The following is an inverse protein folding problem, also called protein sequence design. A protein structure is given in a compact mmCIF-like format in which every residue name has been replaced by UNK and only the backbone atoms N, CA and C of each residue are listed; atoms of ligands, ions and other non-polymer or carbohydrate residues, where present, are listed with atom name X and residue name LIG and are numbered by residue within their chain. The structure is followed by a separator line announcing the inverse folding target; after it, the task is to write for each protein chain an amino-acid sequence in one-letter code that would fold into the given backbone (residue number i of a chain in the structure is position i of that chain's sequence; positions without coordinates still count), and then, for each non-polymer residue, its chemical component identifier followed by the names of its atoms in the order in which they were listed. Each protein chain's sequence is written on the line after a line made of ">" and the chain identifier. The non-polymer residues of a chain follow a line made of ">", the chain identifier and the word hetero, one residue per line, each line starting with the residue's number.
data_IF_928962296887
#
_entry.id   IF_928962296887
#
_cell.length_a   1.000
_cell.length_b   1.000
_cell.length_c   1.000
_cell.angle_alpha   90.00
_cell.angle_beta   90.00
_cell.angle_gamma   90.00
#
_symmetry.space_group_name_H-M   'P 1'
#
loop_
_entity.id
_entity.type
_entity.pdbx_description
1 polymer ?
#
# COMPACT_ATOMS: atom_id res chain seq x y z
N UNK A 1 -53.31 0.67 10.81
CA UNK A 1 -52.38 0.35 11.82
C UNK A 1 -52.03 -1.11 11.02
N UNK A 2 -50.78 -1.44 10.68
CA UNK A 2 -49.36 -0.75 10.52
C UNK A 2 -48.46 -1.20 9.50
N UNK A 3 -48.16 -0.03 8.86
CA UNK A 3 -46.72 -0.27 7.58
C UNK A 3 -45.42 -0.81 8.29
N UNK A 4 -45.42 -2.27 8.79
CA UNK A 4 -44.18 -2.10 9.05
C UNK A 4 -43.06 -3.24 8.25
N UNK A 5 -43.15 -2.90 7.16
CA UNK A 5 -42.56 -4.21 5.99
C UNK A 5 -40.99 -2.98 5.47
N UNK A 6 -41.29 -1.90 5.37
CA UNK A 6 -39.51 -1.60 4.29
C UNK A 6 -38.49 -1.39 5.70
N UNK A 7 -38.92 -1.05 6.15
CA UNK A 7 -38.04 -0.32 8.01
C UNK A 7 -37.40 -2.27 8.28
N UNK A 8 -37.74 -3.42 7.64
CA UNK A 8 -36.87 -4.70 7.83
C UNK A 8 -35.79 -5.04 7.52
N UNK A 9 -35.86 -4.31 5.84
CA UNK A 9 -34.81 -3.95 4.26
C UNK A 9 -33.80 -3.61 4.54
N UNK A 10 -33.77 -2.55 6.03
CA UNK A 10 -32.73 -1.27 6.09
C UNK A 10 -31.96 -1.76 6.80
N UNK A 11 -32.71 -2.71 7.98
CA UNK A 11 -31.52 -3.98 9.13
C UNK A 11 -30.91 -5.13 8.70
N UNK A 12 -30.90 -5.07 7.05
CA UNK A 12 -29.91 -6.34 6.72
C UNK A 12 -29.14 -6.04 5.95
N UNK A 13 -28.41 -4.72 6.17
CA UNK A 13 -27.39 -3.80 5.57
C UNK A 13 -26.35 -3.84 6.42
N UNK A 14 -26.76 -4.18 7.62
CA UNK A 14 -26.05 -4.32 8.23
C UNK A 14 -24.61 -5.19 9.29
N UNK A 15 -25.40 -6.80 8.09
CA UNK A 15 -24.27 -7.57 7.99
C UNK A 15 -23.10 -7.83 7.14
N UNK A 16 -22.58 -6.28 7.03
CA UNK A 16 -20.95 -6.50 6.21
C UNK A 16 -20.15 -6.21 7.26
N UNK A 17 -19.52 -6.88 8.05
CA UNK A 17 -18.10 -6.52 8.53
C UNK A 17 -17.83 -5.64 9.14
N UNK A 18 -17.96 -5.72 10.61
CA UNK A 18 -17.03 -4.77 11.83
C UNK A 18 -15.90 -5.00 11.59
N UNK A 19 -15.07 -4.39 10.45
CA UNK A 19 -13.87 -4.27 10.03
C UNK A 19 -13.66 -2.77 10.37
N UNK A 20 -12.21 -2.36 10.72
CA UNK A 20 -12.44 -1.14 11.02
C UNK A 20 -12.15 -0.26 9.27
N UNK A 21 -13.01 1.10 9.10
CA UNK A 21 -13.62 1.69 8.02
C UNK A 21 -12.72 2.16 7.13
N UNK A 22 -12.53 2.86 6.03
CA UNK A 22 -11.69 3.23 5.13
C UNK A 22 -11.00 4.14 5.37
N UNK A 23 -11.28 5.57 6.23
CA UNK A 23 -10.71 6.56 7.22
C UNK A 23 -9.52 5.81 8.43
N UNK A 24 -9.87 4.44 9.08
CA UNK A 24 -8.66 3.86 9.87
C UNK A 24 -7.74 3.24 9.43
N UNK A 25 -8.27 2.26 8.39
CA UNK A 25 -7.09 2.40 7.30
C UNK A 25 -6.41 3.03 6.63
N UNK A 26 -6.69 4.42 5.82
CA UNK A 26 -5.87 5.11 5.40
C UNK A 26 -4.59 5.70 7.19
N UNK A 27 -4.96 6.28 8.05
CA UNK A 27 -4.15 6.56 9.07
C UNK A 27 -3.24 5.55 9.45
N UNK A 28 -3.39 4.29 9.35
CA UNK A 28 -2.73 2.94 9.40
C UNK A 28 -1.64 3.03 8.33
N UNK A 29 -2.40 3.29 7.12
CA UNK A 29 -1.13 3.72 5.71
C UNK A 29 -0.32 4.76 6.28
N UNK A 30 -0.57 5.81 6.67
CA UNK A 30 -0.15 6.87 7.01
C UNK A 30 1.28 6.52 7.92
N UNK A 31 0.90 5.56 9.02
CA UNK A 31 1.96 5.32 9.92
C UNK A 31 2.79 4.75 9.07
N UNK A 32 2.39 3.36 8.30
CA UNK A 32 3.11 2.10 7.94
C UNK A 32 4.31 3.18 7.03
N UNK A 33 3.50 4.22 5.75
CA UNK A 33 4.38 4.92 5.19
C UNK A 33 5.56 5.68 5.69
N UNK A 34 5.16 6.39 6.96
CA UNK A 34 6.38 7.24 7.29
C UNK A 34 7.31 6.45 8.05
N UNK A 35 7.37 5.40 8.16
CA UNK A 35 7.98 3.79 8.60
C UNK A 35 8.66 3.18 7.65
N UNK A 36 8.81 3.46 6.37
CA UNK A 36 9.22 3.05 4.92
C UNK A 36 10.66 3.18 4.84
N UNK A 37 11.72 1.89 5.39
CA UNK A 37 12.79 2.19 5.04
C UNK A 37 13.18 1.58 3.55
N UNK A 38 14.19 1.32 3.28
CA UNK A 38 14.70 0.90 1.85
C UNK A 38 15.61 -0.48 2.97
N UNK A 39 15.22 -1.66 2.42
CA UNK A 39 15.13 -2.79 2.88
C UNK A 39 16.45 -3.52 2.06
N UNK A 40 16.56 -3.17 0.57
CA UNK A 40 17.34 -3.94 -0.51
C UNK A 40 17.60 -3.32 -1.66
N UNK A 41 18.41 -3.55 -2.75
CA UNK A 41 18.31 -2.53 -4.33
C UNK A 41 18.67 -3.38 -4.77
N UNK A 42 18.36 -3.63 -6.03
CA UNK A 42 18.41 -4.12 -6.81
C UNK A 42 18.88 -3.99 -8.34
N UNK A 43 20.15 -3.83 -9.20
CA UNK A 43 19.84 -3.28 -10.47
C UNK A 43 19.32 -4.30 -11.75
N UNK A 44 18.33 -3.56 -12.59
CA UNK A 44 17.69 -4.67 -13.38
C UNK A 44 18.05 -4.11 -14.60
N UNK A 45 18.91 -3.89 -16.00
CA UNK A 45 18.82 -3.24 -17.40
C UNK A 45 18.62 -1.87 -17.14
N UNK A 46 19.61 -1.09 -16.37
CA UNK A 46 20.13 -0.14 -16.03
C UNK A 46 19.24 0.46 -15.14
N UNK A 47 17.98 0.02 -14.46
CA UNK A 47 17.02 0.38 -13.57
C UNK A 47 17.21 -0.20 -12.32
N UNK A 48 17.02 1.12 -11.44
CA UNK A 48 17.52 0.31 -9.66
C UNK A 48 16.04 0.34 -9.31
N UNK A 49 16.28 -1.14 -8.87
CA UNK A 49 14.86 -1.52 -7.82
C UNK A 49 14.95 -1.16 -6.47
N UNK A 50 13.85 -0.74 -5.57
CA UNK A 50 14.24 0.13 -4.51
C UNK A 50 13.12 -1.05 -3.75
N UNK A 51 13.99 -1.86 -3.06
CA UNK A 51 12.65 -2.59 -2.06
C UNK A 51 12.14 -1.61 -0.59
N UNK A 52 11.05 -1.03 -0.56
CA UNK A 52 10.86 -0.82 0.70
C UNK A 52 9.96 -1.29 1.73
N UNK A 53 10.16 -1.10 2.92
CA UNK A 53 9.21 -1.92 3.82
C UNK A 53 9.92 -1.47 5.29
N UNK A 54 9.63 -2.49 6.22
CA UNK A 54 10.00 -2.44 7.83
C UNK A 54 10.82 -3.66 8.10
N UNK A 55 9.81 -4.62 8.69
CA UNK A 55 10.63 -6.28 9.25
C UNK A 55 10.48 -7.19 7.61
N UNK A 56 9.62 -6.48 7.01
CA UNK A 56 9.06 -7.31 5.62
C UNK A 56 8.86 -6.01 4.70
N UNK A 57 9.02 -6.69 3.15
CA UNK A 57 8.73 -5.84 1.96
C UNK A 57 7.10 -5.46 1.85
N UNK A 58 6.82 -4.23 1.31
CA UNK A 58 5.69 -3.68 1.48
C UNK A 58 5.35 -3.07 0.10
N UNK A 59 6.74 -2.68 -0.28
CA UNK A 59 6.31 -1.94 -1.32
C UNK A 59 8.08 -2.03 -2.51
N UNK A 60 7.50 -2.37 -3.65
CA UNK A 60 8.68 -2.29 -5.13
C UNK A 60 8.55 -1.38 -5.83
N UNK A 61 9.70 -0.30 -5.94
CA UNK A 61 9.53 0.80 -6.96
C UNK A 61 10.77 0.72 -7.96
N UNK A 62 10.16 0.91 -9.24
CA UNK A 62 11.82 1.13 -10.17
C UNK A 62 11.92 2.61 -9.99
N UNK A 63 13.36 2.81 -9.89
CA UNK A 63 14.04 4.60 -9.81
C UNK A 63 15.00 4.68 -11.34
N UNK A 64 14.83 5.04 -11.64
CA UNK A 64 15.19 5.63 -13.10
C UNK A 64 15.59 7.45 -13.06
N UNK A 65 16.48 7.72 -13.10
CA UNK A 65 17.17 9.58 -13.14
C UNK A 65 16.87 10.21 -12.00
N UNK A 66 16.69 9.15 -10.56
CA UNK A 66 16.30 9.88 -9.82
C UNK A 66 14.78 9.40 -8.96
N UNK A 67 14.21 9.66 -10.07
CA UNK A 67 12.63 9.21 -9.73
C UNK A 67 11.84 8.12 -9.49
N UNK A 68 11.01 7.73 -8.93
CA UNK A 68 10.38 6.61 -8.90
C UNK A 68 8.97 6.34 -9.88
N UNK A 69 9.32 4.90 -9.84
CA UNK A 69 7.61 4.48 -10.78
C UNK A 69 6.96 3.22 -10.07
N UNK A 70 6.27 2.92 -10.49
CA UNK A 70 5.47 1.76 -10.18
C UNK A 70 5.86 0.92 -10.63
N UNK A 71 6.44 -0.53 -9.90
CA UNK A 71 7.20 -2.24 -10.45
C UNK A 71 6.33 -3.02 -10.64
N UNK A 72 5.72 -3.49 -11.18
CA UNK A 72 4.85 -4.58 -11.31
C UNK A 72 4.88 -6.03 -11.36
N UNK A 73 6.22 -5.90 -11.64
CA UNK A 73 7.08 -7.59 -11.91
C UNK A 73 7.65 -7.96 -10.90
N UNK A 74 8.11 -8.77 -10.78
CA UNK A 74 9.07 -9.63 -9.43
C UNK A 74 10.09 -9.22 -9.42
N UNK A 75 11.17 -8.82 -8.13
CA UNK A 75 12.20 -8.78 -7.66
C UNK A 75 13.54 -9.55 -8.39
N UNK A 76 13.90 -8.16 -9.48
CA UNK A 76 14.65 -9.29 -10.68
C UNK A 76 16.11 -8.17 -10.48
N UNK A 77 17.12 -9.01 -11.15
CA UNK A 77 18.85 -8.11 -11.00
C UNK A 77 19.78 -8.05 -9.80
N UNK A 78 20.69 -8.14 -10.07
CA UNK A 78 21.96 -8.09 -9.42
C UNK A 78 21.93 -7.03 -7.89
N UNK A 79 21.91 -7.70 -7.02
CA UNK A 79 21.95 -7.09 -5.22
C UNK A 79 22.94 -5.68 -5.29
N UNK A 80 22.67 -4.24 -5.05
CA UNK A 80 23.29 -3.57 -4.78
C UNK A 80 23.33 -3.15 -2.95
N UNK A 81 24.54 -2.15 -2.76
CA UNK A 81 24.62 -2.15 -1.61
C UNK A 81 23.53 -1.02 -1.07
N UNK A 82 22.79 -1.00 -0.04
CA UNK A 82 22.26 -0.52 0.30
C UNK A 82 22.44 1.00 0.49
N UNK A 83 21.37 2.05 0.56
CA UNK A 83 21.78 3.45 0.65
C UNK A 83 20.17 4.31 0.83
N UNK A 84 20.60 5.24 1.26
CA UNK A 84 19.17 5.86 1.51
C UNK A 84 18.56 6.66 0.22
N UNK A 85 17.47 6.68 -0.22
CA UNK A 85 16.69 7.61 -1.29
C UNK A 85 15.95 8.57 -1.01
N UNK A 86 16.15 9.69 -0.96
CA UNK A 86 15.76 11.47 -0.75
C UNK A 86 13.92 11.37 -0.80
N UNK A 87 13.67 10.43 -2.23
CA UNK A 87 12.33 10.13 -2.51
C UNK A 87 11.37 9.65 -1.46
N UNK A 88 11.76 8.69 -0.60
CA UNK A 88 10.96 8.27 0.17
C UNK A 88 10.66 8.88 1.62
N UNK A 89 11.19 9.72 1.75
CA UNK A 89 10.82 11.05 2.51
C UNK A 89 9.25 12.00 1.37
N UNK A 90 9.13 12.01 0.78
CA UNK A 90 8.70 12.50 -0.40
C UNK A 90 7.32 11.74 -0.45
N UNK A 91 7.17 10.63 -0.49
CA UNK A 91 6.13 9.94 -0.73
C UNK A 91 5.13 10.44 0.28
N UNK A 92 4.50 9.85 0.28
CA UNK A 92 2.64 10.45 0.48
C UNK A 92 1.55 9.76 0.17
N UNK A 93 0.15 9.45 0.79
CA UNK A 93 -0.53 8.87 0.41
C UNK A 93 -1.95 10.11 -0.27
N UNK A 94 -2.86 9.02 -1.49
CA UNK A 94 -3.83 9.48 -2.07
C UNK A 94 -4.74 9.58 -0.72
N UNK A 95 -5.76 10.67 -0.63
CA UNK A 95 -7.12 10.76 0.34
C UNK A 95 -8.00 9.34 0.43
N UNK A 96 -8.12 8.38 -0.96
CA UNK A 96 -9.07 7.46 -1.23
C UNK A 96 -8.08 6.18 -0.36
N UNK A 97 -8.85 5.24 -0.13
CA UNK A 97 -8.31 3.98 0.29
C UNK A 97 -9.76 2.85 -0.44
N UNK A 98 -9.19 1.81 -1.14
CA UNK A 98 -10.33 0.63 -1.84
C UNK A 98 -10.20 0.15 -0.76
N UNK A 99 -11.22 -0.65 -0.03
CA UNK A 99 -11.95 -1.60 0.58
C UNK A 99 -12.70 -2.94 -0.26
N UNK A 100 -11.38 -3.68 -0.43
CA UNK A 100 -12.04 -5.06 -0.51
C UNK A 100 -12.44 -6.59 0.31
N UNK A 101 -12.84 -7.20 -0.59
CA UNK A 101 -12.77 -8.36 0.51
C UNK A 101 -11.64 -8.97 1.23
N UNK A 102 -11.23 -8.92 2.45
CA UNK A 102 -9.89 -9.63 3.22
C UNK A 102 -8.46 -8.38 3.35
N UNK A 103 -9.07 -6.84 2.58
CA UNK A 103 -8.35 -5.86 2.73
C UNK A 103 -8.23 -4.63 1.75
N UNK A 104 -7.41 -4.14 2.51
CA UNK A 104 -7.58 -2.45 1.98
C UNK A 104 -6.66 -2.15 1.57
N UNK A 105 -6.67 -1.01 0.26
CA UNK A 105 -5.49 -0.51 -0.50
C UNK A 105 -5.39 0.83 -0.39
N UNK A 106 -3.46 1.36 -0.29
CA UNK A 106 -3.83 2.69 -0.04
C UNK A 106 -2.86 2.93 -0.98
N UNK A 107 -2.95 3.81 -1.64
CA UNK A 107 -2.15 4.45 -3.16
C UNK A 107 -1.37 5.43 -2.80
N UNK A 108 -0.06 4.81 -2.91
CA UNK A 108 1.62 5.68 -2.40
C UNK A 108 1.71 6.74 -3.44
N UNK A 109 1.83 7.84 -3.69
CA UNK A 109 2.24 9.18 -4.36
C UNK A 109 3.53 9.58 -4.33
N UNK A 110 4.34 9.80 -5.27
CA UNK A 110 5.33 10.31 -5.22
C UNK A 110 5.24 11.61 -6.55
N UNK A 111 5.14 12.92 -6.10
CA UNK A 111 5.09 14.23 -6.82
C UNK A 111 3.59 14.60 -7.29
N UNK A 112 2.24 14.04 -6.67
CA UNK A 112 1.15 13.55 -7.47
C UNK A 112 0.81 12.17 -8.36
N UNK A 113 1.84 11.57 -8.33
CA UNK A 113 1.47 10.44 -9.64
C UNK A 113 1.69 9.16 -8.21
N UNK A 114 0.72 8.29 -8.68
CA UNK A 114 0.82 6.42 -7.98
C UNK A 114 2.32 6.19 -8.51
N UNK A 115 2.85 5.58 -7.30
CA UNK A 115 4.45 4.60 -7.80
C UNK A 115 3.96 3.47 -6.66
N UNK A 116 2.62 3.16 -6.03
CA UNK A 116 2.85 1.95 -5.67
C UNK A 116 1.40 1.91 -4.99
N UNK A 117 1.36 0.55 -4.25
CA UNK A 117 0.29 0.59 -3.33
C UNK A 117 0.50 -0.46 -2.11
N UNK A 118 0.28 0.53 -0.91
CA UNK A 118 0.34 -0.17 0.25
C UNK A 118 -0.87 -1.43 0.50
N UNK A 119 -1.02 -2.74 1.01
CA UNK A 119 -1.95 -2.88 1.50
C UNK A 119 -2.15 -3.85 2.82
N UNK A 120 -3.37 -3.56 3.65
CA UNK A 120 -3.54 -3.98 4.91
C UNK A 120 -4.59 -5.07 5.06
N UNK A 121 -4.54 -6.16 5.80
CA UNK A 121 -5.11 -6.80 6.07
C UNK A 121 -6.83 -6.27 6.77
N UNK A 122 -7.91 -7.07 7.18
CA UNK A 122 -8.93 -6.05 7.89
C UNK A 122 -8.40 -6.16 9.18
N UNK A 123 -7.64 -6.56 9.89
CA UNK A 123 -6.74 -6.55 11.06
C UNK A 123 -5.97 -5.09 11.27
N UNK A 124 -5.92 -4.44 9.88
CA UNK A 124 -4.86 -2.95 9.52
C UNK A 124 -3.57 -3.05 9.69
N UNK A 125 -3.26 -4.88 9.74
CA UNK A 125 -1.82 -5.14 9.81
C UNK A 125 -1.19 -5.02 8.00
N UNK A 126 -0.21 -4.51 8.23
CA UNK A 126 0.59 -4.27 6.38
C UNK A 126 0.83 -5.98 5.89
N UNK A 127 0.25 -5.84 4.71
CA UNK A 127 0.47 -7.20 4.52
C UNK A 127 1.62 -6.87 3.43
N UNK A 128 2.27 -7.82 3.36
CA UNK A 128 3.79 -8.16 2.17
C UNK A 128 3.63 -8.12 1.11
N UNK A 129 4.38 -7.77 0.18
CA UNK A 129 4.50 -7.67 -1.08
C UNK A 129 3.73 -9.16 -1.77
N UNK A 130 3.45 -8.78 -2.72
CA UNK A 130 2.76 -9.60 -3.57
C UNK A 130 3.08 -9.96 -5.15
N UNK A 131 3.67 -10.69 -6.00
CA UNK A 131 4.12 -11.78 -5.42
C UNK A 131 5.07 -11.19 -4.37
N UNK A 132 5.77 -12.05 -3.50
CA UNK A 132 6.76 -12.07 -2.73
C UNK A 132 7.86 -11.71 -3.18
N UNK A 133 9.46 -11.29 -2.88
CA UNK A 133 10.31 -10.94 -3.70
C UNK A 133 11.31 -12.00 -3.59
#
# INVERSE_FOLDING_TARGET
>A
MRRLGPVLLLLLGLALGEGPGPEAARARCLEVLRALEVLALYREDGTTLVLLGQERPLLLLAVERGRPFPHLGPLKGRPLPRRPFAFVKELSLARWVVALPGEYRCFVLHRGRVVGVLRLGEDLTPLPLSPPP
#
